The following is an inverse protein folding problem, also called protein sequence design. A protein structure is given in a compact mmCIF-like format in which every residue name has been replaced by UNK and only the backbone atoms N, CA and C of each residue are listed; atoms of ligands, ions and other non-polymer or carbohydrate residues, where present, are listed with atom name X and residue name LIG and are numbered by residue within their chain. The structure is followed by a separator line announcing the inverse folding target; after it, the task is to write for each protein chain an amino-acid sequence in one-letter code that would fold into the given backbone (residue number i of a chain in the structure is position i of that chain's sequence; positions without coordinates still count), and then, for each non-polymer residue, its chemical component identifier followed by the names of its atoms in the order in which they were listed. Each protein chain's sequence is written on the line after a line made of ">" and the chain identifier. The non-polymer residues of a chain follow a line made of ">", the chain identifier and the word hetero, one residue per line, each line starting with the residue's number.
data_IF_158787595236
#
_entry.id   IF_158787595236
#
_cell.length_a   1.000
_cell.length_b   1.000
_cell.length_c   1.000
_cell.angle_alpha   90.00
_cell.angle_beta   90.00
_cell.angle_gamma   90.00
#
_symmetry.space_group_name_H-M   'P 1'
#
loop_
_entity.id
_entity.type
_entity.pdbx_description
1 polymer ?
#
# COMPACT_ATOMS: atom_id res chain seq x y z
N UNK A 1 18.76 -2.01 -13.69
CA UNK A 1 17.76 -1.85 -12.51
C UNK A 1 18.60 -0.92 -11.25
N UNK A 2 17.74 0.16 -10.87
CA UNK A 2 18.08 0.98 -10.03
C UNK A 2 17.38 0.95 -8.72
N UNK A 3 17.57 1.45 -7.45
CA UNK A 3 16.70 1.39 -6.42
C UNK A 3 15.29 2.84 -6.66
N UNK A 4 15.48 3.83 -7.28
CA UNK A 4 14.88 4.78 -8.01
C UNK A 4 14.08 4.09 -8.69
N UNK A 5 14.25 2.99 -10.18
CA UNK A 5 13.10 3.11 -10.99
C UNK A 5 12.51 1.72 -10.40
N UNK A 6 12.63 1.14 -9.24
CA UNK A 6 12.00 0.15 -7.96
C UNK A 6 10.88 0.97 -6.61
N UNK A 7 11.50 1.76 -6.85
CA UNK A 7 10.66 2.56 -5.86
C UNK A 7 9.43 3.09 -6.87
N UNK A 8 9.86 3.88 -7.74
CA UNK A 8 8.82 4.35 -8.80
C UNK A 8 7.78 3.36 -9.07
N UNK A 9 8.28 2.68 -10.22
CA UNK A 9 7.12 1.26 -10.20
C UNK A 9 6.75 0.87 -9.13
N UNK A 10 6.80 0.09 -8.03
CA UNK A 10 6.15 0.47 -6.48
C UNK A 10 4.88 1.79 -6.59
N UNK A 11 5.08 2.67 -6.18
CA UNK A 11 4.13 4.09 -5.90
C UNK A 11 3.69 3.85 -7.16
N UNK A 12 3.81 3.66 -8.56
CA UNK A 12 2.72 3.77 -9.63
C UNK A 12 1.35 3.39 -9.46
N UNK A 13 1.65 2.43 -8.35
CA UNK A 13 0.01 1.18 -8.79
C UNK A 13 -0.74 2.05 -7.52
N UNK A 14 -0.05 3.14 -7.16
CA UNK A 14 -1.26 4.41 -6.39
C UNK A 14 -2.40 4.90 -7.49
N UNK A 15 -1.58 5.18 -8.57
CA UNK A 15 -2.24 6.02 -9.32
C UNK A 15 -3.28 6.07 -9.72
N UNK A 16 -4.51 7.12 -9.80
CA UNK A 16 -5.60 6.76 -10.00
C UNK A 16 -6.13 7.49 -11.68
N UNK A 17 -7.22 7.29 -12.27
CA UNK A 17 -8.10 6.10 -11.67
C UNK A 17 -7.81 4.29 -11.94
N UNK A 18 -6.47 4.77 -12.88
CA UNK A 18 -5.86 3.18 -12.96
C UNK A 18 -5.22 2.96 -13.26
N UNK A 19 -3.97 2.25 -12.15
CA UNK A 19 -2.60 2.09 -12.83
C UNK A 19 -2.24 1.49 -13.91
N UNK A 20 -1.01 1.79 -13.96
CA UNK A 20 -0.14 1.40 -15.68
C UNK A 20 -0.16 -0.20 -15.40
N UNK A 21 0.05 -0.60 -14.04
CA UNK A 21 0.02 -1.70 -13.95
C UNK A 21 -0.86 -2.58 -12.86
N UNK A 22 -1.08 -3.68 -13.02
CA UNK A 22 -2.36 -4.51 -12.23
C UNK A 22 -1.74 -5.43 -11.61
N UNK A 23 -2.00 -5.88 -10.41
CA UNK A 23 -1.38 -7.35 -9.79
C UNK A 23 -3.01 -8.02 -9.81
N UNK A 24 -3.97 -7.45 -10.33
CA UNK A 24 -5.40 -8.46 -10.64
C UNK A 24 -5.68 -8.26 -11.71
N UNK A 25 -5.26 -8.10 -12.65
CA UNK A 25 -6.04 -8.35 -14.19
C UNK A 25 -6.32 -9.79 -14.29
N UNK A 26 -7.64 -9.70 -14.42
CA UNK A 26 -9.09 -10.46 -14.57
C UNK A 26 -8.53 -11.88 -15.59
N UNK A 27 -7.90 -11.39 -16.67
CA UNK A 27 -7.20 -12.44 -17.74
C UNK A 27 -5.91 -13.16 -17.35
N UNK A 28 -4.86 -12.12 -16.75
CA UNK A 28 -3.52 -12.82 -15.87
C UNK A 28 -3.41 -12.34 -14.55
N UNK A 29 -4.04 -12.93 -14.08
CA UNK A 29 -3.61 -12.08 -12.24
C UNK A 29 -2.12 -12.95 -12.03
N UNK A 30 -1.74 -11.73 -11.09
CA UNK A 30 0.32 -12.22 -10.72
C UNK A 30 -0.67 -13.10 -9.67
N UNK A 31 -0.15 -13.97 -9.06
CA UNK A 31 -0.54 -15.36 -7.80
C UNK A 31 0.79 -14.64 -6.73
N UNK A 32 0.33 -15.07 -5.42
CA UNK A 32 0.91 -14.75 -4.53
C UNK A 32 0.80 -16.18 -3.69
N UNK A 33 1.63 -16.09 -2.59
CA UNK A 33 1.08 -17.55 -1.50
C UNK A 33 0.19 -17.19 -1.04
N UNK A 34 -0.76 -17.76 -0.47
CA UNK A 34 -2.28 -17.64 0.24
C UNK A 34 -1.81 -17.67 1.80
N UNK A 35 -2.04 -16.77 2.38
CA UNK A 35 -1.73 -16.47 3.44
C UNK A 35 -2.85 -15.96 5.17
N UNK A 36 -3.63 -16.42 4.08
CA UNK A 36 -4.90 -16.62 5.52
C UNK A 36 -5.25 -14.94 6.40
N UNK A 37 -4.73 -14.25 5.95
CA UNK A 37 -4.49 -13.04 7.16
C UNK A 37 -5.70 -11.91 7.48
N UNK A 38 -5.86 -11.89 8.49
CA UNK A 38 -6.73 -11.34 9.04
C UNK A 38 -6.98 -9.76 7.77
N UNK A 39 -8.21 -8.86 7.92
CA UNK A 39 -8.27 -8.29 7.17
C UNK A 39 -7.22 -6.78 7.75
N UNK A 40 -6.99 -5.87 7.26
CA UNK A 40 -6.56 -4.62 8.22
C UNK A 40 -6.86 -3.74 8.91
N UNK A 41 -6.67 -3.58 10.21
CA UNK A 41 -7.63 -2.71 10.98
C UNK A 41 -7.00 -1.27 10.84
N UNK A 42 -8.19 -0.55 10.97
CA UNK A 42 -7.65 1.12 10.78
C UNK A 42 -8.37 1.50 11.91
N UNK A 43 -7.90 2.29 12.99
CA UNK A 43 -8.23 3.30 13.79
C UNK A 43 -8.20 4.62 13.46
N UNK A 44 -8.83 6.00 13.43
CA UNK A 44 -8.49 7.23 13.33
C UNK A 44 -7.19 7.33 12.26
N UNK A 45 -7.43 6.80 10.87
CA UNK A 45 -6.44 6.95 10.10
C UNK A 45 -6.67 8.29 9.09
N UNK A 46 -5.74 8.62 8.63
CA UNK A 46 -6.24 9.86 7.60
C UNK A 46 -5.55 9.31 6.51
N UNK A 47 -6.14 8.77 5.26
CA UNK A 47 -5.38 8.19 4.39
C UNK A 47 -5.94 8.64 2.97
N UNK A 48 -4.88 8.74 1.63
CA UNK A 48 -4.93 9.82 0.34
C UNK A 48 -4.13 8.90 -0.12
N UNK A 49 -4.61 8.06 -1.79
CA UNK A 49 -3.27 7.91 -2.71
C UNK A 49 -2.63 6.71 -2.41
N UNK A 50 -3.40 5.87 -1.66
CA UNK A 50 -2.68 4.34 -1.53
C UNK A 50 -2.48 3.34 -1.41
N UNK A 51 -2.23 2.33 -1.51
CA UNK A 51 -2.32 0.56 -1.90
C UNK A 51 -1.87 0.03 -0.22
N UNK A 52 -2.80 -0.49 0.83
CA UNK A 52 -2.55 -1.05 1.81
C UNK A 52 -2.55 -2.81 1.91
N UNK A 53 -1.70 -3.22 2.46
CA UNK A 53 -1.72 -4.91 2.60
C UNK A 53 -2.60 -5.52 3.52
N UNK A 54 -2.91 -6.78 3.64
CA UNK A 54 -3.45 -7.49 4.51
C UNK A 54 -3.00 -7.70 5.93
N UNK A 55 -3.73 -7.37 7.12
CA UNK A 55 -3.13 -7.79 8.40
C UNK A 55 -2.27 -7.06 8.98
N UNK A 56 -2.79 -5.45 8.29
CA UNK A 56 -2.03 -4.05 9.19
C UNK A 56 -2.95 -3.73 10.09
N UNK A 57 -2.19 -3.20 11.61
CA UNK A 57 -2.53 -2.45 12.28
C UNK A 57 -2.10 -1.23 12.07
N UNK A 58 -3.04 0.00 12.26
CA UNK A 58 -2.46 1.50 11.59
C UNK A 58 -3.50 2.19 13.01
N UNK A 59 -3.38 2.69 13.42
CA UNK A 59 -3.43 3.72 14.23
C UNK A 59 -3.22 5.46 14.34
N UNK A 60 -4.43 6.17 14.49
CA UNK A 60 -4.01 7.80 14.58
C UNK A 60 -2.91 8.41 14.00
N UNK A 61 -2.85 7.83 12.86
CA UNK A 61 -1.41 8.43 11.75
C UNK A 61 -2.36 8.68 10.54
N UNK A 62 -1.54 9.71 9.59
CA UNK A 62 -1.47 10.29 8.21
C UNK A 62 -0.74 9.75 7.34
N UNK A 63 -1.20 8.75 6.24
CA UNK A 63 -0.41 8.12 4.96
C UNK A 63 -0.96 8.79 3.85
N UNK A 64 -0.31 9.08 2.75
CA UNK A 64 -0.17 9.80 1.61
C UNK A 64 0.85 8.78 0.61
N UNK A 65 0.16 9.21 -0.89
CA UNK A 65 0.62 8.79 -1.76
C UNK A 65 2.06 7.67 -1.18
N UNK A 66 1.68 6.94 -0.64
CA UNK A 66 2.00 5.46 -0.33
C UNK A 66 1.55 3.75 -0.42
N UNK A 67 2.71 3.30 -0.21
CA UNK A 67 2.00 1.84 -0.32
C UNK A 67 2.72 1.23 0.70
N UNK A 68 1.62 0.39 2.04
CA UNK A 68 2.10 -0.43 3.14
C UNK A 68 1.62 -2.08 2.60
N UNK A 69 2.83 -1.97 3.14
CA UNK A 69 3.02 -3.93 3.06
C UNK A 69 2.46 -4.39 3.94
N UNK A 70 1.79 -6.04 4.05
CA UNK A 70 1.34 -6.67 4.79
C UNK A 70 1.93 -6.86 6.47
N UNK A 71 1.14 -7.32 7.28
CA UNK A 71 1.20 -6.99 8.69
C UNK A 71 2.00 -5.86 9.41
N UNK A 72 1.91 -4.68 8.34
CA UNK A 72 2.66 -3.17 8.60
C UNK A 72 1.91 -2.61 9.99
N UNK A 73 2.68 -2.54 10.93
CA UNK A 73 2.33 -1.94 12.33
C UNK A 73 2.25 -0.50 11.96
N UNK A 74 1.86 0.42 12.06
CA UNK A 74 1.43 2.02 11.77
C UNK A 74 1.16 2.67 13.48
N UNK A 75 1.94 2.71 14.40
CA UNK A 75 1.66 3.35 15.37
C UNK A 75 1.38 5.10 15.32
N UNK A 76 0.19 5.43 16.29
CA UNK A 76 -0.04 7.15 16.64
C UNK A 76 0.82 7.71 16.45
N UNK A 77 0.31 9.09 15.97
CA UNK A 77 1.29 10.23 14.91
C UNK A 77 1.66 9.95 14.23
N UNK A 78 2.28 8.67 14.09
CA UNK A 78 2.87 8.34 12.06
C UNK A 78 2.30 9.03 10.59
N UNK A 79 3.27 10.23 10.53
CA UNK A 79 3.08 10.40 9.12
C UNK A 79 4.14 9.73 8.02
N UNK A 80 3.17 8.89 6.88
CA UNK A 80 4.09 8.66 6.16
C UNK A 80 3.50 9.26 4.69
N UNK A 81 4.60 9.42 4.25
CA UNK A 81 4.12 10.24 2.58
C UNK A 81 5.79 10.22 1.96
N UNK A 82 5.08 10.00 0.66
CA UNK A 82 6.45 10.26 -0.21
C UNK A 82 6.70 10.95 -0.38
N UNK A 83 7.94 12.03 -0.49
CA UNK A 83 8.44 13.59 -1.09
C UNK A 83 8.72 13.68 -2.12
N UNK A 84 8.20 14.40 -2.29
CA UNK A 84 8.33 14.15 -4.12
C UNK A 84 9.52 14.83 -4.31
#
# INVERSE_FOLDING_TARGET
>A
MTIEVVYNANLEITKKPVPDFSFYDRSSPIYTQPRCLPPSKMLDADITDKVIGEGCVIKNCKIFHSVVGLRSCISEGAIIETLC
#
